data_IF_067946982766
#
_entry.id   IF_067946982766
#
_cell.length_a   1.000
_cell.length_b   1.000
_cell.length_c   1.000
_cell.angle_alpha   90.00
_cell.angle_beta   90.00
_cell.angle_gamma   90.00
#
_symmetry.space_group_name_H-M   'P 1'
#
loop_
_entity.id
_entity.type
_entity.pdbx_description
1 polymer ?
#
# COMPACT_ATOMS: atom_id res chain seq x y z
N UNK A 1 -21.42 -25.11 -18.47
CA UNK A 1 -20.90 -26.33 -17.43
C UNK A 1 -19.50 -26.23 -17.05
N UNK A 2 -19.17 -25.92 -15.79
CA UNK A 2 -18.28 -26.40 -14.59
C UNK A 2 -16.61 -26.06 -14.82
N UNK A 3 -16.55 -24.70 -14.80
CA UNK A 3 -14.76 -24.98 -14.63
C UNK A 3 -15.06 -25.02 -13.03
N UNK A 4 -13.76 -25.97 -12.98
CA UNK A 4 -13.84 -26.29 -11.42
C UNK A 4 -12.39 -25.19 -10.80
N UNK A 5 -12.74 -25.01 -9.34
CA UNK A 5 -12.74 -24.24 -8.22
C UNK A 5 -11.17 -25.46 -8.37
N UNK A 6 -10.12 -24.84 -8.35
CA UNK A 6 -9.04 -25.53 -7.62
C UNK A 6 -9.00 -25.35 -6.20
N UNK A 7 -8.70 -26.41 -5.36
CA UNK A 7 -8.55 -26.72 -4.09
C UNK A 7 -8.62 -25.77 -3.00
N UNK A 8 -9.71 -25.42 -2.06
CA UNK A 8 -10.12 -25.16 -0.79
C UNK A 8 -8.95 -25.98 0.04
N UNK A 9 -8.11 -25.97 0.01
CA UNK A 9 -7.13 -26.32 0.90
C UNK A 9 -7.76 -25.83 2.37
N UNK A 10 -8.24 -26.71 3.43
CA UNK A 10 -9.10 -25.98 4.49
C UNK A 10 -7.72 -25.76 5.72
N UNK A 11 -7.04 -24.39 5.12
CA UNK A 11 -5.66 -23.88 5.87
C UNK A 11 -6.53 -24.26 7.54
N UNK A 12 -5.45 -24.96 8.33
CA UNK A 12 -5.94 -24.38 10.02
C UNK A 12 -6.01 -23.26 9.84
N UNK A 13 -7.29 -23.19 10.67
CA UNK A 13 -8.09 -21.86 10.92
C UNK A 13 -7.40 -21.18 12.28
N UNK A 14 -6.51 -19.88 11.63
CA UNK A 14 -6.15 -19.47 12.76
C UNK A 14 -6.81 -18.96 13.94
N UNK A 15 -6.76 -19.72 15.43
CA UNK A 15 -6.86 -18.64 16.33
C UNK A 15 -6.79 -17.07 15.85
N UNK A 16 -7.93 -16.19 16.25
CA UNK A 16 -7.79 -14.58 16.37
C UNK A 16 -7.02 -14.20 17.12
N UNK A 17 -6.40 -15.04 18.31
CA UNK A 17 -5.20 -14.45 18.90
C UNK A 17 -4.10 -14.54 18.37
N UNK A 18 -3.88 -15.39 17.48
CA UNK A 18 -2.73 -15.87 16.52
C UNK A 18 -2.51 -15.09 15.63
N UNK A 19 -3.46 -14.93 14.77
CA UNK A 19 -3.60 -13.89 13.66
C UNK A 19 -3.07 -12.41 14.06
N UNK A 20 -3.87 -12.18 15.23
CA UNK A 20 -3.57 -10.67 16.09
C UNK A 20 -1.89 -10.96 16.54
N UNK A 21 -1.84 -11.61 17.16
CA UNK A 21 -0.25 -11.83 17.27
C UNK A 21 1.03 -11.48 16.61
N UNK A 22 0.29 -12.42 15.24
CA UNK A 22 1.38 -12.31 14.11
C UNK A 22 1.24 -10.88 13.31
N UNK A 23 -0.30 -10.54 13.32
CA UNK A 23 0.12 -9.30 12.58
C UNK A 23 0.90 -8.06 14.03
N UNK A 24 0.30 -8.02 15.41
CA UNK A 24 1.28 -7.63 16.35
C UNK A 24 2.52 -7.06 16.21
N UNK A 25 3.07 -8.63 16.04
CA UNK A 25 4.51 -8.05 16.25
C UNK A 25 5.26 -8.01 14.81
N UNK A 26 4.76 -8.36 13.37
CA UNK A 26 5.29 -7.41 12.57
C UNK A 26 4.96 -5.99 12.50
N UNK A 27 3.91 -4.91 12.77
CA UNK A 27 4.13 -3.87 13.16
C UNK A 27 4.95 -3.71 14.32
N UNK A 28 5.53 -4.43 15.07
CA UNK A 28 5.98 -3.47 16.35
C UNK A 28 7.51 -4.05 16.15
N UNK A 29 8.42 -4.82 14.90
CA UNK A 29 9.18 -5.01 14.56
C UNK A 29 9.67 -3.63 13.28
N UNK A 30 8.67 -3.11 12.60
CA UNK A 30 8.64 -2.29 11.44
C UNK A 30 8.78 -0.87 12.66
N UNK A 31 7.84 -0.70 13.34
CA UNK A 31 8.15 0.31 14.21
C UNK A 31 9.26 0.97 15.15
N UNK A 32 9.49 -0.66 15.76
CA UNK A 32 10.52 -0.20 16.73
C UNK A 32 11.67 -0.06 15.88
N UNK A 33 11.99 -1.17 14.72
CA UNK A 33 13.28 -1.19 14.02
C UNK A 33 12.92 0.54 13.09
N UNK A 34 11.79 1.14 12.75
CA UNK A 34 12.50 2.58 12.04
C UNK A 34 12.34 3.40 12.92
N UNK A 35 11.73 3.77 14.10
CA UNK A 35 11.98 4.79 15.01
C UNK A 35 13.06 4.80 15.88
N UNK A 36 13.29 3.45 16.62
CA UNK A 36 14.49 3.25 17.85
C UNK A 36 16.12 2.73 17.09
N UNK A 37 15.83 2.39 15.96
CA UNK A 37 17.18 1.72 15.36
C UNK A 37 17.84 2.80 14.42
N UNK A 38 16.85 2.95 13.50
CA UNK A 38 16.73 3.79 12.13
C UNK A 38 17.63 3.01 11.16
N UNK A 39 16.80 1.53 11.62
CA UNK A 39 17.62 0.49 9.96
C UNK A 39 16.82 0.93 8.67
N UNK A 40 17.25 0.40 7.84
CA UNK A 40 16.22 0.76 6.49
C UNK A 40 15.50 -0.18 6.36
N UNK A 41 14.39 0.03 5.78
CA UNK A 41 13.40 -0.54 5.75
C UNK A 41 12.93 -1.71 4.60
N UNK A 42 14.29 -2.13 4.27
CA UNK A 42 14.90 -3.17 3.09
C UNK A 42 15.31 -4.69 4.30
N UNK A 43 15.91 -4.24 5.50
CA UNK A 43 16.39 -5.12 6.07
C UNK A 43 15.18 -5.66 7.28
N UNK A 44 13.97 -4.65 7.79
CA UNK A 44 12.76 -5.07 8.49
C UNK A 44 11.87 -5.86 7.75
N UNK A 45 11.69 -6.10 6.05
CA UNK A 45 10.88 -5.92 5.33
C UNK A 45 11.09 -7.45 5.44
N UNK A 46 12.65 -7.78 5.20
CA UNK A 46 13.41 -9.64 5.47
C UNK A 46 13.45 -10.37 6.64
N UNK A 47 13.28 -9.35 8.01
CA UNK A 47 13.19 -10.21 8.96
C UNK A 47 11.51 -10.34 9.26
N UNK A 48 10.82 -9.58 8.83
CA UNK A 48 9.31 -9.70 8.56
C UNK A 48 9.12 -10.94 8.34
N UNK A 49 9.79 -11.04 6.69
CA UNK A 49 9.04 -12.38 5.86
C UNK A 49 9.36 -13.43 6.52
N UNK A 50 10.68 -13.64 7.14
CA UNK A 50 11.47 -14.75 8.37
C UNK A 50 10.64 -14.96 9.39
N UNK A 51 9.66 -14.05 10.13
CA UNK A 51 8.92 -13.86 11.29
C UNK A 51 7.33 -15.12 10.93
N UNK A 52 6.86 -14.21 9.53
CA UNK A 52 6.08 -14.24 9.00
C UNK A 52 6.50 -16.05 8.41
N UNK A 53 7.01 -16.45 8.06
CA UNK A 53 7.77 -18.01 7.40
C UNK A 53 7.77 -18.81 8.72
N UNK A 54 8.42 -18.68 9.52
CA UNK A 54 7.96 -19.21 10.71
C UNK A 54 7.27 -19.37 11.28
N UNK A 55 6.20 -18.46 11.65
CA UNK A 55 4.66 -18.04 12.46
C UNK A 55 3.82 -19.29 11.12
N UNK A 56 3.95 -19.41 9.86
CA UNK A 56 3.25 -19.97 8.80
C UNK A 56 3.85 -21.53 9.39
N UNK A 57 5.12 -21.99 9.15
CA UNK A 57 5.38 -23.12 9.73
C UNK A 57 4.67 -23.98 11.17
N UNK A 58 4.46 -23.25 12.04
CA UNK A 58 4.17 -23.45 13.55
C UNK A 58 2.64 -23.68 13.24
N UNK A 59 1.69 -22.84 12.45
CA UNK A 59 0.93 -23.35 11.82
C UNK A 59 0.54 -25.05 10.79
N UNK A 60 1.84 -25.44 10.88
CA UNK A 60 1.47 -26.49 9.81
C UNK A 60 1.60 -26.61 8.33
N UNK A 61 1.37 -25.36 8.00
CA UNK A 61 1.46 -24.98 6.63
C UNK A 61 2.63 -25.25 5.69
N UNK A 62 2.80 -25.94 5.35
CA UNK A 62 3.62 -26.66 4.09
C UNK A 62 4.59 -26.06 3.68
N UNK A 63 6.00 -26.12 3.13
CA UNK A 63 6.38 -25.32 2.19
C UNK A 63 6.01 -24.86 0.74
N UNK A 64 5.23 -25.52 0.25
CA UNK A 64 4.94 -25.95 -1.22
C UNK A 64 4.24 -25.07 -1.25
N UNK A 65 3.05 -24.98 -0.57
CA UNK A 65 1.76 -23.67 0.17
C UNK A 65 1.97 -22.63 -0.09
N UNK A 66 3.51 -22.35 1.43
CA UNK A 66 3.97 -21.07 1.00
C UNK A 66 4.59 -20.57 -0.16
N UNK A 67 5.44 -21.30 -1.11
CA UNK A 67 5.89 -20.63 -1.95
C UNK A 67 4.97 -20.64 -3.57
N UNK A 68 3.81 -21.56 -3.38
CA UNK A 68 2.58 -21.03 -4.33
C UNK A 68 1.55 -19.78 -3.54
N UNK A 69 1.28 -19.55 -2.58
CA UNK A 69 0.94 -18.42 -1.74
C UNK A 69 1.77 -16.88 -2.47
N UNK A 70 3.06 -16.95 -2.15
CA UNK A 70 4.17 -16.06 -2.66
C UNK A 70 4.13 -15.92 -3.87
N UNK A 71 3.66 -16.73 -4.67
CA UNK A 71 3.76 -16.98 -6.36
C UNK A 71 2.28 -16.19 -7.00
N UNK A 72 1.50 -16.44 -5.96
CA UNK A 72 0.18 -15.82 -6.44
C UNK A 72 0.24 -14.23 -6.29
N UNK A 73 0.59 -14.33 -4.83
CA UNK A 73 0.93 -12.50 -4.52
C UNK A 73 1.44 -11.84 -5.22
N UNK A 74 2.62 -12.13 -5.82
CA UNK A 74 3.35 -11.56 -6.99
C UNK A 74 2.52 -11.24 -8.56
N UNK A 75 1.74 -12.59 -8.94
CA UNK A 75 0.66 -12.69 -10.45
C UNK A 75 -0.27 -11.67 -9.83
N UNK A 76 -0.81 -11.49 -8.46
CA UNK A 76 -1.91 -10.38 -8.22
C UNK A 76 -1.46 -8.82 -8.09
N UNK A 77 -0.25 -8.70 -7.84
CA UNK A 77 0.55 -7.66 -7.81
C UNK A 77 0.75 -7.02 -8.95
N UNK A 78 1.31 -7.59 -10.14
CA UNK A 78 1.58 -7.38 -11.57
C UNK A 78 0.47 -6.20 -12.06
N UNK A 79 -0.54 -6.58 -12.68
CA UNK A 79 -1.77 -5.50 -13.19
C UNK A 79 -1.56 -3.91 -12.45
N UNK A 80 -1.66 -4.21 -10.88
CA UNK A 80 -1.18 -2.79 -10.21
C UNK A 80 0.13 -2.21 -10.79
N UNK A 81 0.77 -2.76 -11.05
CA UNK A 81 2.46 -1.99 -10.69
C UNK A 81 2.59 -1.40 -12.56
N UNK A 82 1.55 -2.10 -13.44
CA UNK A 82 1.48 -1.37 -14.65
C UNK A 82 0.65 -0.32 -14.61
N UNK A 83 -0.66 -0.39 -14.16
CA UNK A 83 -1.27 0.71 -13.71
C UNK A 83 -0.69 1.93 -13.38
N UNK A 84 0.45 1.63 -12.30
CA UNK A 84 1.23 2.80 -11.18
C UNK A 84 2.21 3.34 -12.28
N UNK A 85 2.39 2.75 -13.59
CA UNK A 85 3.79 3.10 -14.30
C UNK A 85 2.92 3.63 -15.63
N UNK A 86 1.85 3.76 -16.16
CA UNK A 86 1.17 4.31 -16.79
C UNK A 86 0.26 5.32 -16.17
N UNK A 87 0.29 5.45 -14.64
CA UNK A 87 -0.20 6.55 -14.53
C UNK A 87 1.31 7.79 -14.47
N UNK A 88 2.18 6.91 -13.68
CA UNK A 88 3.72 7.87 -13.66
C UNK A 88 3.68 8.42 -15.03
N UNK A 89 3.46 7.79 -16.25
CA UNK A 89 4.03 8.25 -17.85
C UNK A 89 3.20 9.51 -17.86
N UNK A 90 2.05 9.06 -17.61
CA UNK A 90 0.84 10.46 -17.92
C UNK A 90 1.00 11.64 -16.74
N UNK A 91 1.45 11.49 -16.16
CA UNK A 91 1.45 12.62 -15.12
C UNK A 91 2.86 13.27 -15.40
N UNK A 92 4.04 12.95 -15.65
CA UNK A 92 5.29 12.90 -16.19
C UNK A 92 4.84 13.78 -17.24
N UNK A 93 4.14 13.55 -18.63
CA UNK A 93 3.98 14.05 -20.04
C UNK A 93 3.35 15.40 -19.19
N UNK A 94 2.22 15.76 -18.34
CA UNK A 94 1.25 16.72 -18.29
C UNK A 94 2.46 17.53 -17.35
N UNK A 95 3.39 17.35 -17.06
CA UNK A 95 4.46 17.95 -15.87
C UNK A 95 4.97 18.65 -17.24
N UNK A 96 5.60 17.84 -18.44
CA UNK A 96 6.21 18.60 -19.95
C UNK A 96 5.72 19.16 -20.32
N UNK A 97 4.29 19.19 -20.50
CA UNK A 97 3.04 20.01 -21.02
C UNK A 97 2.79 21.44 -20.03
N UNK A 98 3.29 21.43 -19.08
CA UNK A 98 3.29 22.59 -17.99
C UNK A 98 1.94 22.51 -17.68
N UNK A 99 0.89 22.15 -18.20
CA UNK A 99 -0.38 21.74 -17.66
C UNK A 99 -1.08 21.73 -15.89
N UNK A 100 0.27 20.81 -15.58
CA UNK A 100 -0.27 20.58 -13.88
C UNK A 100 0.38 22.26 -13.32
N UNK A 101 0.99 22.70 -13.71
CA UNK A 101 1.66 24.10 -13.08
C UNK A 101 0.89 24.77 -13.69
N UNK A 102 0.11 24.98 -14.13
CA UNK A 102 -1.03 26.07 -14.58
C UNK A 102 -2.11 25.57 -13.99
N UNK A 103 -2.54 24.32 -13.97
CA UNK A 103 -3.29 24.20 -12.66
C UNK A 103 -3.35 24.12 -11.14
N UNK A 104 -2.21 24.38 -11.19
CA UNK A 104 -1.72 24.38 -9.44
C UNK A 104 -1.71 25.72 -9.12
N UNK A 105 -1.65 27.28 -9.98
CA UNK A 105 -1.61 27.79 -10.28
C UNK A 105 -3.01 28.92 -9.71
N UNK A 106 -3.60 28.07 -10.80
CA UNK A 106 -4.65 28.31 -10.50
C UNK A 106 -6.02 28.09 -9.32
N UNK A 107 -5.58 27.05 -9.03
CA UNK A 107 -5.82 25.49 -7.83
C UNK A 107 -5.80 26.45 -6.29
N UNK A 108 -3.97 27.11 -6.75
CA UNK A 108 -3.90 27.93 -5.46
C UNK A 108 -5.19 29.04 -4.93
N UNK A 109 -5.11 30.11 -5.72
CA UNK A 109 -5.96 31.17 -5.51
C UNK A 109 -7.34 30.87 -5.27
N UNK A 110 -7.71 29.42 -5.47
CA UNK A 110 -9.35 29.50 -5.03
C UNK A 110 -9.05 28.51 -3.46
N UNK A 111 -7.90 27.57 -3.83
CA UNK A 111 -8.24 26.99 -1.99
C UNK A 111 -7.02 27.71 -1.08
N UNK A 112 -7.87 28.63 0.10
CA UNK A 112 -7.20 28.82 1.06
C UNK A 112 -6.47 27.73 1.79
N UNK A 113 -5.48 28.10 2.60
CA UNK A 113 -4.86 27.12 3.46
C UNK A 113 -5.88 26.17 4.46
N UNK A 114 -6.46 26.73 4.93
CA UNK A 114 -7.85 26.11 6.24
C UNK A 114 -8.75 24.92 5.25
N UNK A 115 -8.58 24.89 3.99
CA UNK A 115 -9.90 24.33 3.19
C UNK A 115 -9.10 23.02 2.36
N UNK A 116 -8.01 23.24 2.59
CA UNK A 116 -6.90 22.32 1.51
C UNK A 116 -7.12 20.26 2.53
N UNK A 117 -6.94 20.19 3.45
CA UNK A 117 -7.04 19.33 4.55
C UNK A 117 -8.46 18.82 4.48
N UNK A 118 -9.78 19.51 4.89
CA UNK A 118 -10.73 19.00 4.85
C UNK A 118 -11.01 18.63 3.17
N UNK A 119 -10.96 19.11 2.15
CA UNK A 119 -10.98 18.31 0.79
C UNK A 119 -9.98 17.44 0.45
N UNK A 120 -8.93 17.41 1.03
CA UNK A 120 -7.73 16.09 0.72
C UNK A 120 -8.59 14.95 1.47
N UNK A 121 -9.32 15.16 2.94
CA UNK A 121 -9.73 14.30 3.46
C UNK A 121 -11.00 13.57 2.86
N UNK A 122 -11.89 14.65 1.97
CA UNK A 122 -13.24 13.83 1.29
C UNK A 122 -12.69 13.41 0.00
N UNK A 123 -11.45 13.89 -0.33
CA UNK A 123 -10.80 12.73 -1.57
C UNK A 123 -10.24 11.78 -1.54
N UNK A 124 -9.64 11.60 -0.36
CA UNK A 124 -9.15 10.40 0.21
C UNK A 124 -10.07 9.48 0.22
N UNK A 125 -11.42 9.35 0.95
CA UNK A 125 -12.53 9.08 1.04
C UNK A 125 -12.99 8.36 -0.16
N UNK A 126 -13.23 9.31 -1.26
CA UNK A 126 -14.36 8.81 -2.58
C UNK A 126 -12.71 8.09 -3.51
N UNK A 127 -11.84 8.32 -3.33
CA UNK A 127 -10.93 7.96 -4.04
C UNK A 127 -10.41 6.06 -3.46
N UNK A 128 -10.60 6.38 -2.18
CA UNK A 128 -10.28 4.67 -0.82
C UNK A 128 -11.33 4.23 -1.49
N UNK A 129 -12.91 4.46 -2.07
CA UNK A 129 -14.32 3.72 -2.27
C UNK A 129 -14.05 3.48 -3.59
N UNK A 130 -13.82 4.24 -4.62
CA UNK A 130 -13.22 3.63 -5.72
C UNK A 130 -12.32 2.80 -6.46
N UNK A 131 -10.72 2.75 -5.66
CA UNK A 131 -9.91 2.25 -5.98
C UNK A 131 -10.03 0.58 -5.05
N UNK A 132 -10.83 0.69 -3.96
CA UNK A 132 -11.36 -0.24 -3.45
C UNK A 132 -10.31 -0.67 -2.16
N UNK A 133 -8.96 -0.08 -2.60
CA UNK A 133 -8.04 -0.59 -1.44
C UNK A 133 -7.44 0.94 -1.01
N UNK A 134 -7.15 0.82 0.44
CA UNK A 134 -6.29 2.29 1.18
C UNK A 134 -4.40 1.67 0.63
N UNK A 135 -3.87 1.14 0.41
CA UNK A 135 -3.02 1.73 -0.30
C UNK A 135 -2.26 2.13 -1.47
N UNK A 136 -2.98 2.02 -2.41
CA UNK A 136 -3.07 2.62 -3.83
C UNK A 136 -3.84 3.79 -3.44
N UNK A 137 -4.84 4.57 -2.37
CA UNK A 137 -5.20 5.81 -2.49
C UNK A 137 -4.18 6.48 -1.62
N UNK A 138 -3.56 5.92 -0.68
CA UNK A 138 -2.08 6.70 -0.09
C UNK A 138 -0.97 6.81 -1.37
N UNK A 139 -0.61 5.81 -1.80
CA UNK A 139 0.38 5.98 -3.03
C UNK A 139 -0.12 6.78 -3.98
N UNK A 140 -1.06 7.01 -4.37
CA UNK A 140 -1.54 8.17 -5.47
C UNK A 140 -1.60 9.39 -5.11
N UNK A 141 -2.81 9.65 -4.31
CA UNK A 141 -3.13 10.86 -3.52
C UNK A 141 -2.73 11.46 -2.22
N UNK A 142 -2.06 10.65 -1.34
CA UNK A 142 -1.69 10.96 -0.51
C UNK A 142 0.07 12.02 -0.65
N UNK A 143 1.19 11.13 -1.31
CA UNK A 143 2.04 11.71 -1.47
C UNK A 143 2.14 13.00 -2.35
N UNK A 144 1.17 13.10 -3.16
CA UNK A 144 0.60 14.03 -3.44
C UNK A 144 0.25 15.40 -3.22
N UNK A 145 -0.46 15.08 -2.20
CA UNK A 145 -1.20 15.98 -1.02
C UNK A 145 0.18 16.41 0.12
N UNK A 146 0.88 15.44 0.05
CA UNK A 146 2.41 15.79 1.00
C UNK A 146 2.59 16.95 0.09
N UNK A 147 3.47 16.55 -1.25
CA UNK A 147 4.39 17.39 -1.76
C UNK A 147 3.68 18.77 -2.15
N UNK A 148 2.30 19.01 -2.35
CA UNK A 148 1.25 20.38 -2.51
C UNK A 148 1.26 21.55 -0.77
N UNK A 149 1.14 20.08 0.59
CA UNK A 149 1.45 20.66 1.65
C UNK A 149 3.05 21.43 1.89
N UNK A 150 3.54 20.67 1.32
CA UNK A 150 5.34 21.41 1.35
C UNK A 150 4.75 22.55 0.61
N UNK A 151 5.12 22.82 -0.44
CA UNK A 151 4.20 23.83 -1.91
C UNK A 151 3.88 24.96 -0.73
N UNK A 152 2.57 24.77 -0.55
CA UNK A 152 1.89 25.94 -0.05
C UNK A 152 2.52 25.95 2.09
N UNK A 153 4.05 25.81 2.70
CA UNK A 153 4.49 25.48 3.47
C UNK A 153 3.37 25.39 4.93
N UNK A 154 2.83 24.25 4.75
CA UNK A 154 1.71 24.00 5.55
C UNK A 154 1.51 22.31 6.15
#
# INVERSE_FOLDING_TARGET
MQETEPHSQTLPSPSLAQSALCFGVVVLVIAVGLFRFGIDLHVLMFLCLLWVGANGRWLGLHYETIRTLMGQAISRALPAIYIFILIGMVIASFMHSGTIATLMYYGLNWLTPSLFLSVGMVLCALMSVATGTSWGTVGTLGVVFIGIGEAMAI
#
